data_IF_204016084103
#
_entry.id   IF_204016084103
#
_cell.length_a   1.000
_cell.length_b   1.000
_cell.length_c   1.000
_cell.angle_alpha   90.00
_cell.angle_beta   90.00
_cell.angle_gamma   90.00
#
_symmetry.space_group_name_H-M   'P 1'
#
loop_
_entity.id
_entity.type
_entity.pdbx_description
1 polymer ?
#
# COMPACT_ATOMS: atom_id res chain seq x y z
N UNK A 1 -1.72 -46.26 68.28
CA UNK A 1 -2.45 -45.15 68.12
C UNK A 1 -2.06 -44.33 67.13
N UNK A 2 -3.05 -43.51 66.21
CA UNK A 2 -2.90 -43.25 65.02
C UNK A 2 -2.50 -41.35 64.88
N UNK A 3 -1.44 -41.03 64.36
CA UNK A 3 -1.67 -39.70 63.88
C UNK A 3 -1.08 -39.59 62.76
N UNK A 4 -1.72 -38.82 61.27
CA UNK A 4 -1.22 -38.77 60.00
C UNK A 4 -1.52 -37.29 59.80
N UNK A 5 0.44 -36.94 59.49
CA UNK A 5 -0.06 -35.30 59.15
C UNK A 5 0.07 -35.31 57.85
N UNK A 6 -1.16 -34.35 57.66
CA UNK A 6 -1.43 -33.75 56.14
C UNK A 6 -0.77 -33.01 56.12
N UNK A 7 0.22 -32.74 55.08
CA UNK A 7 0.75 -31.81 53.84
C UNK A 7 -0.31 -31.17 53.38
N UNK A 8 -0.53 -29.64 53.25
CA UNK A 8 -1.18 -29.14 52.64
C UNK A 8 -0.59 -28.74 51.48
N UNK A 9 -0.74 -29.22 50.02
CA UNK A 9 0.28 -28.59 48.52
C UNK A 9 -1.03 -27.89 48.25
N UNK A 10 -0.38 -26.37 48.29
CA UNK A 10 -0.59 -25.19 47.16
C UNK A 10 -1.30 -25.15 46.11
N UNK A 11 -2.17 -24.99 45.61
CA UNK A 11 -2.08 -25.55 44.05
C UNK A 11 -1.65 -23.79 43.54
N UNK A 12 -0.42 -23.85 42.38
CA UNK A 12 -0.04 -23.18 41.89
C UNK A 12 -1.02 -22.77 40.68
N UNK A 13 -1.96 -21.94 41.21
CA UNK A 13 -2.89 -21.30 40.21
C UNK A 13 -2.11 -20.77 38.50
N UNK A 14 -1.91 -21.42 37.78
CA UNK A 14 -1.36 -20.97 36.90
C UNK A 14 -2.20 -20.15 36.11
N UNK A 15 -2.29 -18.83 36.10
CA UNK A 15 -2.64 -17.60 34.95
C UNK A 15 -2.71 -17.97 33.71
N UNK A 16 -3.38 -18.70 32.99
CA UNK A 16 -3.85 -18.47 31.69
C UNK A 16 -3.72 -17.25 31.45
N UNK A 17 -2.71 -16.37 30.46
CA UNK A 17 -2.91 -15.25 30.58
C UNK A 17 -3.76 -15.32 29.49
N UNK A 18 -4.71 -14.07 28.89
CA UNK A 18 -5.12 -14.19 27.52
C UNK A 18 -4.27 -14.34 26.29
N UNK A 19 -4.13 -14.99 25.64
CA UNK A 19 -3.68 -15.49 23.95
C UNK A 19 -4.33 -14.15 23.10
N UNK A 20 -4.14 -13.17 23.75
CA UNK A 20 -4.61 -11.94 23.11
C UNK A 20 -4.03 -12.08 21.38
N UNK A 21 -4.28 -12.58 20.64
CA UNK A 21 -4.12 -12.46 19.15
C UNK A 21 -2.49 -11.96 19.08
N UNK A 22 -1.09 -12.60 19.53
CA UNK A 22 -0.24 -11.56 19.29
C UNK A 22 0.42 -12.20 18.07
N UNK A 23 0.39 -10.66 17.22
CA UNK A 23 0.81 -11.19 15.72
C UNK A 23 2.05 -11.34 15.71
N UNK A 24 2.03 -12.91 15.16
CA UNK A 24 3.55 -13.37 15.43
C UNK A 24 4.35 -12.86 14.45
N UNK A 25 5.21 -12.98 14.36
CA UNK A 25 6.44 -12.52 13.01
C UNK A 25 6.45 -13.57 12.30
N UNK A 26 6.53 -13.14 11.57
CA UNK A 26 6.38 -14.52 10.57
C UNK A 26 7.61 -15.38 9.83
N UNK A 27 7.91 -16.95 9.95
CA UNK A 27 9.06 -17.49 9.51
C UNK A 27 9.22 -16.88 7.84
N UNK A 28 10.58 -17.47 7.49
CA UNK A 28 11.08 -17.47 6.00
C UNK A 28 10.43 -18.81 5.34
N UNK A 29 9.88 -19.86 6.26
CA UNK A 29 9.23 -21.23 5.58
C UNK A 29 8.06 -20.74 5.38
N UNK A 30 6.94 -20.00 6.12
CA UNK A 30 5.82 -19.35 6.00
C UNK A 30 5.79 -18.74 5.06
N UNK A 31 6.50 -17.80 5.07
CA UNK A 31 6.39 -16.90 3.98
C UNK A 31 6.93 -17.70 2.41
N UNK A 32 7.22 -18.22 2.19
CA UNK A 32 7.68 -19.10 1.20
C UNK A 32 6.40 -20.33 0.61
N UNK A 33 6.08 -20.48 1.54
CA UNK A 33 4.82 -21.73 1.74
C UNK A 33 3.37 -20.66 0.78
N UNK A 34 3.64 -19.36 1.57
CA UNK A 34 2.10 -18.15 1.24
C UNK A 34 2.88 -17.62 -0.64
N UNK A 35 4.00 -17.74 -0.73
CA UNK A 35 4.77 -17.09 -2.04
C UNK A 35 4.55 -18.45 -2.91
N UNK A 36 4.62 -19.94 -2.85
CA UNK A 36 4.35 -20.69 -4.01
C UNK A 36 2.94 -21.15 -3.81
N UNK A 37 2.07 -20.76 -2.94
CA UNK A 37 0.90 -20.40 -3.22
C UNK A 37 -0.15 -19.41 -4.04
N UNK A 38 0.59 -18.86 -3.81
CA UNK A 38 0.29 -17.03 -4.58
C UNK A 38 0.82 -17.61 -5.79
N UNK A 39 2.25 -18.18 -6.42
CA UNK A 39 2.42 -18.71 -7.56
C UNK A 39 1.37 -19.48 -8.15
N UNK A 40 1.17 -20.66 -7.68
CA UNK A 40 -0.10 -21.31 -8.22
C UNK A 40 -1.56 -21.09 -8.16
N UNK A 41 -1.93 -19.50 -7.98
CA UNK A 41 -2.80 -19.10 -8.22
C UNK A 41 -3.02 -17.86 -9.19
N UNK A 42 -1.71 -17.39 -9.43
CA UNK A 42 -1.83 -16.21 -10.21
C UNK A 42 -1.70 -16.46 -11.67
N UNK A 43 -2.40 -15.83 -12.35
CA UNK A 43 -2.07 -16.20 -14.12
C UNK A 43 -1.72 -14.83 -14.50
N UNK A 44 -1.88 -15.02 -15.69
CA UNK A 44 -1.49 -13.34 -16.64
C UNK A 44 -2.66 -12.82 -16.88
N UNK A 45 -3.63 -12.80 -16.71
CA UNK A 45 -4.90 -12.50 -17.08
C UNK A 45 -6.21 -12.48 -15.36
N UNK A 46 -5.73 -13.37 -14.66
CA UNK A 46 -6.64 -13.23 -13.13
C UNK A 46 -5.71 -13.98 -11.95
N UNK A 47 -6.44 -14.00 -11.05
CA UNK A 47 -6.38 -14.25 -9.91
C UNK A 47 -6.95 -15.30 -9.23
N UNK A 48 -6.69 -16.61 -9.05
CA UNK A 48 -7.84 -17.97 -8.97
C UNK A 48 -7.86 -18.06 -7.42
N UNK A 49 -8.48 -16.97 -6.82
CA UNK A 49 -8.47 -17.41 -5.27
C UNK A 49 -9.27 -18.89 -4.67
N UNK A 50 -10.15 -19.12 -5.75
CA UNK A 50 -10.47 -20.45 -5.19
C UNK A 50 -9.76 -21.81 -5.25
N UNK A 51 -8.80 -21.56 -5.68
CA UNK A 51 -7.66 -22.34 -5.28
C UNK A 51 -6.98 -22.47 -3.87
N UNK A 52 -6.56 -21.26 -3.08
CA UNK A 52 -6.45 -21.65 -1.93
C UNK A 52 -6.99 -22.37 -1.02
N UNK A 53 -7.87 -22.30 -1.13
CA UNK A 53 -8.76 -23.42 -0.28
C UNK A 53 -8.07 -24.76 -0.64
N UNK A 54 -7.73 -25.30 -1.76
CA UNK A 54 -7.15 -26.49 -1.32
C UNK A 54 -5.48 -27.01 -1.04
N UNK A 55 -5.26 -25.16 -1.19
CA UNK A 55 -3.76 -25.28 -0.63
C UNK A 55 -3.70 -25.23 1.12
N UNK A 56 -4.92 -25.18 1.57
CA UNK A 56 -5.26 -25.45 3.15
C UNK A 56 -5.52 -23.50 3.58
N UNK A 57 -5.68 -22.55 2.17
CA UNK A 57 -5.50 -20.97 3.21
C UNK A 57 -7.12 -21.22 3.15
N UNK A 58 -7.78 -20.61 3.93
CA UNK A 58 -9.04 -19.95 4.37
C UNK A 58 -8.99 -18.49 4.46
N UNK A 59 -10.23 -17.76 4.05
CA UNK A 59 -10.21 -16.18 4.64
C UNK A 59 -9.97 -16.39 6.17
N UNK A 60 -9.38 -15.07 6.38
CA UNK A 60 -8.58 -14.78 7.62
C UNK A 60 -9.87 -14.45 8.77
N UNK A 61 -10.29 -14.82 9.89
CA UNK A 61 -11.31 -14.21 10.55
C UNK A 61 -10.71 -13.19 11.90
N UNK A 62 -11.50 -12.22 11.88
CA UNK A 62 -11.60 -11.42 13.28
C UNK A 62 -12.40 -11.33 13.89
N UNK A 63 -12.49 -11.68 15.30
CA UNK A 63 -13.25 -12.21 16.56
C UNK A 63 -14.26 -10.47 16.16
N UNK A 64 -15.36 -10.39 16.52
CA UNK A 64 -15.92 -8.78 16.38
C UNK A 64 -16.75 -9.15 17.72
N UNK A 65 -16.28 -8.49 19.09
CA UNK A 65 -16.71 -9.17 20.24
C UNK A 65 -17.45 -9.86 20.49
N UNK A 66 -18.75 -9.98 21.18
CA UNK A 66 -19.32 -11.14 22.23
C UNK A 66 -20.05 -11.83 21.36
N UNK A 67 -20.49 -11.69 19.90
CA UNK A 67 -21.52 -12.28 19.34
C UNK A 67 -20.97 -13.05 17.93
N UNK A 68 -19.89 -12.73 17.28
CA UNK A 68 -19.45 -13.59 15.98
C UNK A 68 -17.77 -12.96 15.91
N UNK A 69 -17.77 -13.89 14.76
CA UNK A 69 -16.47 -14.26 14.15
C UNK A 69 -16.81 -13.76 12.90
N UNK A 70 -16.25 -12.02 11.90
CA UNK A 70 -16.12 -11.79 10.96
C UNK A 70 -15.39 -12.20 9.98
N UNK A 71 -15.49 -13.22 8.64
CA UNK A 71 -14.18 -12.88 7.73
C UNK A 71 -13.80 -11.43 7.26
N UNK A 72 -12.73 -11.80 7.09
CA UNK A 72 -11.84 -10.37 6.46
C UNK A 72 -12.07 -10.92 4.91
N UNK A 73 -12.73 -9.99 4.10
CA UNK A 73 -12.93 -10.37 2.88
C UNK A 73 -11.39 -10.03 2.23
N UNK A 74 -10.28 -10.70 1.13
CA UNK A 74 -9.54 -10.40 0.43
C UNK A 74 -8.40 -10.75 1.15
N UNK A 75 -8.32 -11.35 2.54
CA UNK A 75 -7.00 -11.86 3.25
C UNK A 75 -7.60 -13.46 3.72
N UNK A 76 -6.10 -13.95 3.55
CA UNK A 76 -6.37 -15.86 3.65
C UNK A 76 -5.54 -15.74 5.17
N UNK A 77 -5.44 -16.76 5.70
CA UNK A 77 -4.81 -17.52 6.54
C UNK A 77 -5.13 -18.92 6.36
N UNK A 78 -3.61 -19.55 7.39
CA UNK A 78 -3.38 -21.16 6.91
C UNK A 78 -2.74 -21.40 8.35
N UNK A 79 -3.84 -22.61 8.96
CA UNK A 79 -3.63 -22.79 10.33
C UNK A 79 -1.72 -23.34 10.40
N UNK A 80 -1.08 -22.75 11.56
CA UNK A 80 0.41 -22.35 11.69
C UNK A 80 0.90 -22.30 10.75
N UNK A 81 0.78 -21.10 9.79
CA UNK A 81 1.42 -20.24 9.17
C UNK A 81 1.05 -18.78 9.75
N UNK A 82 2.03 -18.42 10.10
CA UNK A 82 2.27 -16.87 10.59
C UNK A 82 2.38 -15.56 9.21
N UNK A 83 2.33 -16.32 8.15
CA UNK A 83 2.13 -15.13 6.89
C UNK A 83 0.73 -15.22 6.74
N UNK A 84 0.47 -14.29 6.09
CA UNK A 84 -1.40 -13.77 5.08
C UNK A 84 -0.67 -13.91 3.99
N UNK A 85 -1.53 -14.11 3.08
CA UNK A 85 -2.04 -14.04 1.31
C UNK A 85 -3.08 -13.19 1.51
N UNK A 86 -2.92 -11.64 1.04
CA UNK A 86 -3.50 -10.48 0.50
C UNK A 86 -4.26 -10.44 -0.88
N UNK A 87 -5.42 -10.53 -1.30
CA UNK A 87 -5.87 -10.37 -2.57
C UNK A 87 -7.14 -9.97 -2.80
N UNK A 88 -7.15 -8.50 -2.20
CA UNK A 88 -8.05 -7.40 -2.06
C UNK A 88 -8.03 -6.98 -3.54
N UNK A 89 -9.23 -6.02 -3.82
CA UNK A 89 -9.50 -5.44 -5.15
C UNK A 89 -8.55 -5.04 -5.97
N UNK A 90 -7.39 -4.05 -5.66
CA UNK A 90 -6.24 -3.55 -6.09
C UNK A 90 -5.33 -4.97 -6.38
N UNK A 91 -5.03 -6.17 -5.79
CA UNK A 91 -4.45 -7.22 -6.23
C UNK A 91 -5.18 -7.80 -7.51
N UNK A 92 -6.78 -7.70 -7.28
CA UNK A 92 -7.40 -8.52 -8.24
C UNK A 92 -7.14 -7.51 -9.49
N UNK A 93 -7.12 -6.31 -9.45
CA UNK A 93 -7.03 -5.55 -10.86
C UNK A 93 -5.71 -5.26 -11.18
N UNK A 94 -4.71 -5.87 -10.89
CA UNK A 94 -3.44 -5.87 -11.16
C UNK A 94 -2.77 -7.32 -11.18
N UNK A 95 -3.75 -7.95 -10.95
CA UNK A 95 -3.72 -9.57 -11.30
C UNK A 95 -2.18 -10.08 -10.31
N UNK A 96 -2.21 -9.72 -9.22
CA UNK A 96 -0.99 -9.79 -8.57
C UNK A 96 -1.52 -10.43 -6.90
N UNK A 97 -0.65 -11.32 -6.50
CA UNK A 97 -0.91 -12.19 -4.85
C UNK A 97 0.27 -11.74 -4.31
N UNK A 98 -0.09 -11.18 -2.90
CA UNK A 98 0.38 -10.61 -1.83
C UNK A 98 0.42 -11.73 -0.59
N UNK A 99 2.26 -11.70 -0.77
CA UNK A 99 2.53 -12.30 0.86
C UNK A 99 2.76 -11.29 1.69
N UNK A 100 1.48 -11.58 2.87
CA UNK A 100 2.18 -9.95 4.31
C UNK A 100 2.95 -10.90 5.30
N UNK A 101 4.05 -10.55 5.68
CA UNK A 101 5.07 -10.52 6.82
C UNK A 101 5.10 -10.03 7.90
N UNK A 102 4.38 -10.23 8.91
CA UNK A 102 5.02 -9.15 10.36
C UNK A 102 6.49 -9.35 10.54
N UNK A 103 6.93 -8.67 10.80
CA UNK A 103 8.05 -8.24 11.36
C UNK A 103 8.36 -8.34 12.88
N UNK A 104 9.42 -8.65 13.43
CA UNK A 104 9.37 -8.44 14.85
C UNK A 104 9.98 -6.81 15.19
N UNK A 105 11.25 -6.44 13.96
CA UNK A 105 11.50 -4.84 14.43
C UNK A 105 11.44 -4.38 13.09
N UNK A 106 12.06 -3.75 12.45
CA UNK A 106 12.44 -3.60 11.04
C UNK A 106 13.59 -3.58 10.82
N UNK A 107 14.79 -3.82 11.56
CA UNK A 107 15.95 -4.50 11.45
C UNK A 107 15.84 -5.93 10.79
N UNK A 108 14.66 -7.10 11.24
CA UNK A 108 14.53 -8.35 11.17
C UNK A 108 14.34 -8.66 9.40
N UNK A 109 14.39 -7.04 8.49
CA UNK A 109 13.84 -7.41 6.75
C UNK A 109 14.45 -8.05 6.64
N UNK A 110 15.84 -8.01 6.51
CA UNK A 110 17.56 -8.28 5.79
C UNK A 110 17.09 -9.98 5.86
N UNK A 111 16.81 -10.26 7.52
CA UNK A 111 16.98 -12.07 8.07
C UNK A 111 16.18 -12.57 7.36
N UNK A 112 14.95 -11.55 7.23
CA UNK A 112 13.62 -12.53 6.69
C UNK A 112 13.89 -12.77 5.38
N UNK A 113 14.63 -12.06 4.48
CA UNK A 113 14.80 -12.08 2.75
C UNK A 113 15.77 -12.92 2.49
N UNK A 114 17.26 -13.05 3.35
CA UNK A 114 18.30 -14.25 3.75
C UNK A 114 17.56 -15.42 4.04
N UNK A 115 16.80 -15.57 4.61
CA UNK A 115 15.88 -16.99 4.71
C UNK A 115 14.89 -17.11 3.78
N UNK A 116 14.86 -16.22 3.14
CA UNK A 116 13.78 -16.60 1.74
C UNK A 116 14.51 -16.87 0.73
N UNK A 117 15.59 -15.96 0.84
CA UNK A 117 17.04 -16.65 -0.37
C UNK A 117 17.36 -18.00 -0.08
N UNK A 118 17.37 -18.60 0.95
CA UNK A 118 17.69 -20.12 1.28
C UNK A 118 17.13 -20.72 0.64
N UNK A 119 15.73 -20.71 0.44
CA UNK A 119 14.46 -21.29 -0.20
C UNK A 119 14.52 -21.37 -1.61
N UNK A 120 14.29 -19.84 -1.79
CA UNK A 120 14.35 -19.58 -3.24
C UNK A 120 15.54 -19.54 -4.13
N UNK A 121 16.57 -20.09 -3.79
CA UNK A 121 17.96 -18.96 -4.21
C UNK A 121 18.02 -17.45 -3.93
N UNK A 122 19.46 -16.97 -4.86
CA UNK A 122 19.53 -15.91 -4.42
C UNK A 122 18.43 -14.72 -5.62
N UNK A 123 18.39 -12.95 -5.18
CA UNK A 123 17.42 -12.32 -5.92
C UNK A 123 18.39 -12.17 -7.27
N UNK A 124 17.70 -11.91 -8.75
CA UNK A 124 18.34 -12.00 -9.51
C UNK A 124 19.27 -10.37 -9.42
N UNK A 125 18.13 -9.42 -8.72
CA UNK A 125 18.42 -8.36 -9.16
C UNK A 125 17.99 -7.46 -7.52
N UNK A 126 18.55 -6.00 -7.12
CA UNK A 126 18.27 -5.65 -5.81
C UNK A 126 18.11 -4.22 -6.33
N UNK A 127 16.67 -3.89 -5.98
CA UNK A 127 16.35 -2.07 -6.56
C UNK A 127 15.80 -1.52 -4.97
N UNK A 128 16.38 -0.45 -4.65
CA UNK A 128 16.72 -0.32 -3.49
C UNK A 128 16.54 -0.69 -2.09
N UNK A 129 15.69 -0.39 -1.43
CA UNK A 129 15.19 -1.96 -0.56
C UNK A 129 14.81 -3.30 -1.18
N UNK A 130 14.47 -3.25 -2.44
CA UNK A 130 13.49 -4.49 -2.86
C UNK A 130 14.40 -5.22 -3.52
N UNK A 131 14.39 -6.20 -2.92
CA UNK A 131 14.33 -7.73 -3.98
C UNK A 131 13.87 -8.74 -4.77
N UNK A 132 14.10 -8.80 -6.55
CA UNK A 132 13.44 -9.30 -7.11
C UNK A 132 14.18 -10.38 -7.81
N UNK A 133 13.44 -11.39 -7.55
CA UNK A 133 13.55 -12.57 -8.49
C UNK A 133 12.69 -12.79 -9.56
N UNK A 134 13.13 -13.05 -10.63
CA UNK A 134 12.82 -13.46 -11.86
C UNK A 134 12.48 -15.19 -12.45
N UNK A 135 11.30 -15.38 -11.88
CA UNK A 135 11.37 -17.11 -12.25
C UNK A 135 10.76 -17.43 -13.15
N UNK A 136 10.74 -18.49 -13.73
CA UNK A 136 9.81 -18.88 -15.12
C UNK A 136 8.19 -18.87 -14.66
N UNK A 137 7.83 -17.60 -15.64
CA UNK A 137 6.32 -17.65 -15.81
C UNK A 137 6.26 -16.00 -14.56
N UNK A 138 6.78 -15.84 -13.93
CA UNK A 138 6.74 -14.71 -12.12
C UNK A 138 8.01 -13.94 -12.34
N UNK A 139 7.42 -12.67 -11.21
CA UNK A 139 8.04 -12.41 -10.78
C UNK A 139 7.53 -12.09 -9.25
N UNK A 140 8.68 -12.33 -8.92
CA UNK A 140 8.38 -11.89 -7.06
C UNK A 140 9.34 -11.14 -6.59
N UNK A 141 9.20 -9.67 -6.14
CA UNK A 141 9.59 -8.63 -5.41
C UNK A 141 8.72 -8.60 -4.03
N UNK A 142 10.37 -8.15 -3.49
CA UNK A 142 10.08 -8.63 -1.40
C UNK A 142 10.68 -6.74 -1.49
N UNK A 143 9.34 -6.30 -1.17
CA UNK A 143 10.10 -4.99 -0.49
C UNK A 143 9.60 -4.82 2.02
N UNK A 144 10.51 -4.03 2.19
CA UNK A 144 9.64 -4.08 3.86
C UNK A 144 8.48 -2.89 3.78
N UNK A 145 7.31 -2.52 4.38
CA UNK A 145 6.50 -2.02 4.55
C UNK A 145 6.00 -1.55 6.04
N UNK A 146 4.55 -1.34 6.34
CA UNK A 146 3.91 -0.95 7.38
C UNK A 146 4.62 0.38 8.21
N UNK A 147 4.04 0.25 9.53
CA UNK A 147 5.22 1.75 10.45
C UNK A 147 5.81 0.91 11.41
N UNK A 148 6.97 2.04 12.09
CA UNK A 148 7.92 1.51 12.45
C UNK A 148 7.58 0.25 13.94
N UNK A 149 6.37 0.85 14.47
CA UNK A 149 5.64 0.43 15.81
C UNK A 149 5.11 -1.08 15.31
N UNK A 150 4.87 -1.46 13.94
CA UNK A 150 4.22 -2.25 13.39
C UNK A 150 4.65 -3.36 11.83
N UNK A 151 5.98 -3.17 11.89
CA UNK A 151 6.75 -3.96 10.73
C UNK A 151 6.49 -4.96 9.64
N UNK A 152 6.33 -5.03 8.74
CA UNK A 152 5.72 -5.80 7.30
C UNK A 152 6.91 -5.93 6.83
N UNK A 153 6.72 -7.31 5.76
CA UNK A 153 7.57 -7.42 4.69
C UNK A 153 6.47 -7.51 3.61
N UNK A 154 6.26 -6.96 2.52
CA UNK A 154 5.43 -7.22 1.37
C UNK A 154 6.07 -8.39 0.36
N UNK A 155 5.57 -9.23 0.03
CA UNK A 155 6.06 -10.62 -1.06
C UNK A 155 5.06 -10.46 -2.11
N UNK A 156 5.16 -9.63 -3.30
CA UNK A 156 4.35 -9.22 -4.18
C UNK A 156 4.62 -10.29 -5.51
N UNK A 157 3.93 -11.44 -5.92
CA UNK A 157 4.03 -12.56 -7.17
C UNK A 157 2.77 -11.90 -8.07
N UNK A 158 3.80 -11.87 -9.21
CA UNK A 158 3.21 -11.40 -10.41
C UNK A 158 3.76 -12.19 -11.80
N UNK A 159 2.35 -12.79 -12.03
CA UNK A 159 2.79 -13.84 -13.82
C UNK A 159 3.27 -12.81 -14.79
N UNK A 160 4.12 -13.14 -15.52
CA UNK A 160 5.16 -12.63 -16.33
C UNK A 160 4.44 -13.55 -17.37
N UNK A 161 3.50 -12.73 -18.66
CA UNK A 161 3.11 -13.82 -19.53
C UNK A 161 4.26 -14.07 -20.74
N UNK A 162 3.97 -15.35 -21.39
CA UNK A 162 5.03 -16.08 -22.57
C UNK A 162 5.64 -15.32 -23.57
N UNK A 163 4.77 -13.71 -23.03
CA UNK A 163 6.04 -12.78 -24.17
C UNK A 163 7.00 -12.05 -23.72
N UNK A 164 7.92 -13.14 -23.31
CA UNK A 164 9.72 -12.77 -23.09
C UNK A 164 10.52 -13.87 -22.61
N UNK A 165 10.65 -14.41 -23.81
CA UNK A 165 12.29 -14.77 -24.45
C UNK A 165 13.11 -14.54 -25.56
N UNK A 166 12.67 -12.60 -25.42
CA UNK A 166 13.54 -12.06 -26.19
C UNK A 166 14.21 -10.77 -25.72
N UNK A 167 15.69 -10.98 -25.80
CA UNK A 167 16.31 -10.04 -25.24
C UNK A 167 16.44 -8.74 -26.37
N UNK A 168 14.98 -7.90 -26.08
CA UNK A 168 15.33 -6.49 -26.30
C UNK A 168 15.37 -6.04 -24.92
N UNK A 169 16.07 -5.55 -24.23
CA UNK A 169 15.96 -4.37 -23.25
C UNK A 169 14.49 -3.91 -23.55
N UNK A 170 13.33 -3.96 -22.15
CA UNK A 170 12.21 -3.32 -22.27
C UNK A 170 12.58 -2.07 -21.85
N UNK A 171 12.44 -1.07 -22.62
CA UNK A 171 12.36 0.41 -22.28
C UNK A 171 11.89 -0.16 -20.15
N UNK A 172 12.35 0.55 -19.77
CA UNK A 172 11.79 0.39 -18.25
C UNK A 172 10.86 1.71 -18.26
N UNK A 173 9.40 0.79 -18.02
CA UNK A 173 7.97 2.28 -17.91
C UNK A 173 9.08 3.68 -17.95
N UNK A 174 8.48 4.52 -18.89
CA UNK A 174 9.36 6.26 -18.43
C UNK A 174 8.40 5.99 -16.89
N UNK A 175 9.40 6.02 -16.24
CA UNK A 175 8.89 6.47 -14.71
C UNK A 175 8.78 8.32 -14.76
N UNK A 176 7.41 8.28 -14.97
CA UNK A 176 7.45 9.86 -15.47
C UNK A 176 7.89 10.43 -14.13
N UNK A 177 9.61 11.02 -14.66
CA UNK A 177 9.96 11.48 -13.61
C UNK A 177 9.32 13.07 -13.01
N UNK A 178 8.78 12.47 -11.71
CA UNK A 178 7.81 13.76 -11.21
C UNK A 178 9.31 14.86 -10.73
N UNK A 179 8.88 15.98 -11.56
CA UNK A 179 9.50 17.11 -10.87
C UNK A 179 9.92 17.44 -9.53
N UNK A 180 10.93 17.85 -9.27
CA UNK A 180 10.67 18.95 -8.28
C UNK A 180 9.83 19.67 -7.65
N UNK A 181 8.84 19.64 -7.24
CA UNK A 181 7.53 20.66 -7.01
C UNK A 181 8.05 21.62 -6.03
N UNK A 182 7.72 23.27 -6.20
CA UNK A 182 8.10 23.96 -5.71
C UNK A 182 7.03 23.72 -4.70
N UNK A 183 6.33 24.48 -3.43
CA UNK A 183 5.24 25.48 -2.30
C UNK A 183 3.92 25.58 -3.04
N UNK A 184 5.00 26.39 -4.23
CA UNK A 184 3.24 27.62 -5.04
C UNK A 184 3.16 26.39 -5.56
N UNK A 185 4.18 25.47 -6.48
CA UNK A 185 3.57 24.97 -7.52
C UNK A 185 2.37 23.63 -7.48
N UNK A 186 2.44 23.35 -6.12
CA UNK A 186 1.39 22.21 -5.34
C UNK A 186 0.05 22.72 -5.41
N UNK A 187 0.67 24.30 -4.55
CA UNK A 187 -0.88 24.86 -4.50
C UNK A 187 -1.30 25.38 -5.40
N UNK A 188 -0.71 25.89 -6.36
CA UNK A 188 -1.31 26.39 -7.37
C UNK A 188 -2.32 25.07 -8.32
N UNK A 189 -1.71 24.26 -8.06
CA UNK A 189 -2.53 23.02 -8.11
C UNK A 189 -3.55 22.36 -7.75
N UNK A 190 -4.07 22.45 -6.16
CA UNK A 190 -5.00 22.40 -5.65
C UNK A 190 -5.81 23.30 -5.89
N UNK A 191 -5.32 24.91 -6.11
CA UNK A 191 -6.38 25.89 -6.26
C UNK A 191 -6.96 25.19 -7.77
N UNK A 192 -6.39 24.96 -8.72
CA UNK A 192 -7.15 24.45 -9.79
C UNK A 192 -7.94 23.11 -9.74
N UNK A 193 -7.70 22.27 -8.83
CA UNK A 193 -8.35 20.88 -8.49
C UNK A 193 -9.39 21.03 -7.66
N UNK A 194 -9.64 21.87 -6.90
CA UNK A 194 -10.85 22.10 -6.31
C UNK A 194 -11.63 22.78 -7.07
N UNK A 195 -12.28 23.43 -7.92
CA UNK A 195 -13.43 24.00 -8.94
C UNK A 195 -13.56 22.68 -9.89
N UNK A 196 -12.55 21.62 -10.16
CA UNK A 196 -12.58 20.90 -11.07
C UNK A 196 -13.06 19.03 -10.56
N UNK A 197 -13.45 19.35 -9.36
CA UNK A 197 -14.09 17.88 -8.67
C UNK A 197 -15.35 18.97 -8.32
N UNK A 198 -16.73 18.28 -8.24
CA UNK A 198 -18.08 17.89 -7.86
C UNK A 198 -18.92 17.25 -7.82
N UNK A 199 -20.27 17.76 -7.35
CA UNK A 199 -21.34 16.47 -7.65
C UNK A 199 -21.12 15.77 -8.68
N UNK A 200 -20.95 16.18 -9.76
CA UNK A 200 -21.19 15.31 -10.89
C UNK A 200 -19.69 14.37 -11.16
N UNK A 201 -18.75 14.71 -10.53
CA UNK A 201 -17.37 14.21 -10.41
C UNK A 201 -16.05 15.19 -11.02
N UNK A 202 -15.31 14.40 -11.75
CA UNK A 202 -14.22 15.31 -12.38
C UNK A 202 -14.40 16.56 -13.88
N UNK A 203 -14.71 17.36 -13.22
CA UNK A 203 -14.40 17.95 -15.02
C UNK A 203 -13.20 18.88 -15.30
N UNK A 204 -12.42 18.20 -16.24
CA UNK A 204 -11.26 18.30 -16.87
C UNK A 204 -11.12 19.83 -17.58
N UNK A 205 -12.06 20.04 -18.08
CA UNK A 205 -12.37 21.37 -19.07
C UNK A 205 -12.54 22.97 -17.81
N UNK A 206 -12.64 22.44 -16.80
CA UNK A 206 -12.66 23.44 -15.90
C UNK A 206 -10.71 23.76 -15.31
N UNK A 207 -9.47 22.74 -15.54
CA UNK A 207 -8.16 22.38 -15.52
C UNK A 207 -7.88 23.34 -17.01
N UNK A 208 -8.57 23.40 -17.49
CA UNK A 208 -7.60 23.51 -19.27
C UNK A 208 -8.25 25.34 -19.32
N UNK A 209 -9.45 25.80 -18.89
CA UNK A 209 -10.17 27.06 -19.09
C UNK A 209 -8.74 27.70 -17.73
N UNK A 210 -8.14 26.75 -17.07
CA UNK A 210 -7.33 27.91 -15.94
C UNK A 210 -5.79 27.83 -16.58
N UNK A 211 -5.41 27.32 -17.61
CA UNK A 211 -4.43 27.54 -18.31
C UNK A 211 -3.50 25.93 -18.37
N UNK A 212 -4.14 25.04 -17.97
CA UNK A 212 -3.54 23.41 -17.33
C UNK A 212 -3.30 22.72 -19.09
N UNK A 213 -2.55 22.19 -19.52
CA UNK A 213 -2.62 21.72 -20.92
C UNK A 213 -3.35 20.11 -20.89
N UNK A 214 -3.89 19.96 -20.90
CA UNK A 214 -4.08 18.14 -21.40
C UNK A 214 -3.52 17.53 -21.73
N UNK A 215 -2.57 16.51 -21.46
CA UNK A 215 -1.72 15.54 -22.25
C UNK A 215 -2.70 14.05 -22.03
N UNK A 216 -2.35 13.05 -22.68
CA UNK A 216 -2.64 11.52 -22.25
C UNK A 216 -1.69 10.76 -22.32
N UNK A 217 -1.55 9.91 -21.01
CA UNK A 217 0.00 9.28 -21.09
C UNK A 217 -0.80 7.67 -21.12
N UNK A 218 0.13 6.84 -21.11
CA UNK A 218 -0.59 5.06 -20.64
C UNK A 218 -0.29 4.72 -19.67
N UNK A 219 -1.21 3.97 -18.82
CA UNK A 219 -0.57 3.21 -16.95
C UNK A 219 -0.28 1.80 -17.91
N UNK A 220 0.75 1.24 -17.06
CA UNK A 220 1.57 -0.08 -17.20
C UNK A 220 0.27 -0.93 -17.64
N UNK A 221 -1.18 -1.11 -17.51
CA UNK A 221 -2.07 -1.95 -18.36
C UNK A 221 -2.16 -1.72 -19.67
N UNK A 222 -1.72 -0.50 -20.33
CA UNK A 222 -2.16 0.36 -21.36
C UNK A 222 -3.30 0.84 -21.97
N UNK A 223 -3.28 1.12 -20.06
CA UNK A 223 -5.22 2.32 -20.40
C UNK A 223 -4.90 3.51 -20.09
N UNK A 224 -5.72 4.70 -21.08
CA UNK A 224 -4.94 5.91 -21.37
C UNK A 224 -5.43 6.54 -20.24
N UNK A 225 -4.65 7.14 -19.46
CA UNK A 225 -5.07 8.36 -18.29
C UNK A 225 -5.15 10.16 -19.20
N UNK A 226 -5.56 10.44 -18.30
CA UNK A 226 -5.24 12.42 -18.86
C UNK A 226 -4.40 12.74 -17.77
N UNK A 227 -3.81 13.59 -18.41
CA UNK A 227 -2.54 14.75 -17.60
C UNK A 227 -2.95 15.59 -17.99
N UNK A 228 -2.99 16.67 -16.87
CA UNK A 228 -2.78 17.94 -17.34
C UNK A 228 -1.55 18.79 -16.19
N UNK A 229 -0.82 19.69 -17.02
CA UNK A 229 0.37 19.99 -16.59
C UNK A 229 0.15 21.32 -16.45
N UNK A 230 1.52 22.55 -16.42
CA UNK A 230 1.19 23.79 -16.00
C UNK A 230 2.49 23.76 -16.36
N UNK A 231 2.90 25.12 -17.32
CA UNK A 231 4.00 25.84 -18.13
C UNK A 231 5.24 25.97 -17.14
N UNK A 232 6.24 25.30 -16.68
CA UNK A 232 7.45 25.23 -15.63
C UNK A 232 6.66 25.07 -14.34
N UNK A 233 5.83 23.78 -14.07
CA UNK A 233 4.96 23.63 -12.92
C UNK A 233 5.88 22.46 -12.93
N UNK A 234 6.48 21.77 -11.85
CA UNK A 234 6.76 20.31 -11.28
C UNK A 234 6.00 19.56 -10.72
N UNK A 235 4.56 20.11 -11.19
CA UNK A 235 3.42 19.06 -10.54
C UNK A 235 2.66 18.69 -11.67
N UNK A 236 2.18 17.46 -11.59
CA UNK A 236 0.65 16.69 -12.37
C UNK A 236 0.02 16.97 -11.66
N UNK A 237 -1.62 16.96 -12.40
CA UNK A 237 -3.10 16.87 -12.02
C UNK A 237 -3.39 15.67 -12.72
N UNK A 238 -3.97 14.60 -12.18
CA UNK A 238 -4.68 13.74 -13.11
C UNK A 238 -6.23 13.21 -12.63
N UNK A 239 -7.06 12.87 -12.90
CA UNK A 239 -8.38 12.10 -12.76
C UNK A 239 -7.83 10.57 -11.50
N UNK A 240 -8.34 10.65 -11.07
CA UNK A 240 -8.65 9.08 -10.26
C UNK A 240 -9.96 8.51 -9.96
N UNK A 241 -10.12 7.81 -8.82
CA UNK A 241 -10.60 7.15 -8.47
C UNK A 241 -10.93 7.04 -7.19
N UNK A 242 -11.18 7.88 -6.14
CA UNK A 242 -11.16 7.51 -4.30
C UNK A 242 -11.33 6.04 -4.13
N UNK A 243 -11.15 6.09 -2.91
CA UNK A 243 -11.41 4.23 -2.05
C UNK A 243 -12.77 3.90 -1.82
N UNK A 244 -13.87 5.20 -2.10
CA UNK A 244 -15.32 4.89 -2.32
C UNK A 244 -15.87 4.87 -3.38
N UNK A 245 -14.87 5.16 -4.82
CA UNK A 245 -15.63 5.08 -5.68
C UNK A 245 -16.03 6.37 -6.39
N UNK A 246 -15.95 7.11 -5.97
CA UNK A 246 -16.52 8.94 -6.18
C UNK A 246 -14.52 8.99 -6.98
N UNK A 247 -15.01 10.44 -8.41
CA UNK A 247 -13.66 10.95 -8.94
C UNK A 247 -13.31 11.40 -8.12
N UNK A 248 -11.92 11.66 -7.75
CA UNK A 248 -10.58 13.10 -7.50
C UNK A 248 -9.65 13.13 -8.19
N UNK A 249 -9.55 14.45 -7.88
CA UNK A 249 -8.31 15.37 -8.55
C UNK A 249 -7.05 15.39 -7.83
N UNK A 250 -6.11 14.63 -8.67
CA UNK A 250 -5.18 13.96 -7.85
C UNK A 250 -4.22 15.38 -8.13
N UNK A 251 -3.57 15.82 -7.11
CA UNK A 251 -2.24 16.57 -7.32
C UNK A 251 -0.56 15.69 -6.70
N UNK A 252 0.19 15.54 -8.11
CA UNK A 252 1.11 15.09 -7.62
C UNK A 252 2.30 16.09 -7.93
N UNK A 253 3.18 15.79 -6.75
CA UNK A 253 4.34 16.77 -6.94
C UNK A 253 5.64 15.88 -6.11
N UNK A 254 7.40 16.10 -6.64
CA UNK A 254 8.23 15.61 -5.90
C UNK A 254 8.50 16.67 -4.56
N UNK A 255 8.95 16.23 -3.97
CA UNK A 255 9.79 17.33 -2.89
C UNK A 255 10.72 16.98 -2.18
N UNK A 256 11.90 17.81 -2.06
CA UNK A 256 13.58 17.61 -2.22
C UNK A 256 13.33 17.54 -0.49
N UNK A 257 12.89 18.12 0.31
CA UNK A 257 13.25 17.99 1.53
C UNK A 257 11.73 17.92 2.28
N UNK A 258 12.17 18.07 3.80
CA UNK A 258 11.31 18.13 4.84
C UNK A 258 11.06 19.44 4.97
N UNK A 259 11.82 20.87 4.52
CA UNK A 259 11.53 21.73 4.66
C UNK A 259 10.21 22.23 4.00
N UNK A 260 10.56 21.69 2.73
CA UNK A 260 9.53 22.42 1.58
C UNK A 260 7.93 21.95 1.94
N UNK A 261 8.57 20.10 2.72
CA UNK A 261 7.10 19.26 3.03
C UNK A 261 5.79 20.43 3.78
N UNK A 262 7.35 21.01 5.03
CA UNK A 262 6.72 21.62 6.63
C UNK A 262 5.99 23.06 5.84
N UNK A 263 6.98 23.44 4.40
CA UNK A 263 6.49 25.01 4.32
C UNK A 263 4.75 25.11 3.42
N UNK A 264 4.82 23.19 2.94
CA UNK A 264 3.43 23.12 2.15
C UNK A 264 2.20 23.00 3.28
N UNK A 265 2.81 22.17 4.00
CA UNK A 265 1.71 22.05 4.97
C UNK A 265 1.45 23.56 5.56
N UNK A 266 2.13 24.37 6.19
CA UNK A 266 2.04 25.97 6.98
C UNK A 266 1.51 26.58 6.02
N UNK A 267 1.75 26.46 4.39
CA UNK A 267 0.82 27.35 3.38
C UNK A 267 -0.57 26.69 3.24
N UNK A 268 -0.92 25.38 3.91
CA UNK A 268 -2.30 25.00 3.27
C UNK A 268 -2.97 24.81 4.77
N UNK A 269 -2.41 25.45 5.92
CA UNK A 269 -2.88 25.74 6.95
C UNK A 269 -3.08 27.32 7.41
N UNK A 270 -2.58 28.19 6.90
CA UNK A 270 -2.76 29.89 6.32
C UNK A 270 -3.81 29.66 5.25
N UNK A 271 -3.98 28.71 4.54
CA UNK A 271 -5.24 29.10 3.13
C UNK A 271 -6.65 28.41 3.58
N UNK A 272 -6.57 27.16 4.67
CA UNK A 272 -7.67 26.33 4.56
C UNK A 272 -7.91 25.99 5.68
N UNK A 273 -7.30 26.66 6.90
CA UNK A 273 -7.30 26.70 8.43
C UNK A 273 -6.76 25.19 8.95
N UNK A 274 -6.90 25.14 10.41
CA UNK A 274 -6.01 24.04 10.66
C UNK A 274 -6.68 22.87 10.36
N UNK A 275 -5.42 21.71 9.75
CA UNK A 275 -5.89 20.39 9.56
C UNK A 275 -6.38 19.81 10.45
N UNK A 276 -7.14 18.57 10.37
CA UNK A 276 -7.84 17.01 11.08
C UNK A 276 -6.68 16.21 10.74
N UNK A 277 -6.67 15.48 11.67
CA UNK A 277 -5.17 14.20 11.61
C UNK A 277 -6.34 12.92 11.72
N UNK A 278 -6.12 11.66 10.56
CA UNK A 278 -6.54 10.42 10.10
C UNK A 278 -5.58 9.65 9.85
N UNK A 279 -5.41 8.59 10.93
CA UNK A 279 -4.09 7.28 10.53
C UNK A 279 -2.35 8.23 10.50
N UNK A 280 -2.05 9.54 10.90
CA UNK A 280 -0.97 9.74 10.69
C UNK A 280 -0.73 11.03 8.94
N UNK A 281 -2.02 10.34 8.99
CA UNK A 281 -2.21 11.85 7.35
C UNK A 281 -2.90 13.00 7.76
N UNK A 282 -2.72 14.14 7.13
CA UNK A 282 -3.26 15.81 7.47
C UNK A 282 -4.43 15.59 6.15
N UNK A 283 -5.86 16.37 6.73
CA UNK A 283 -6.75 16.70 5.78
C UNK A 283 -7.65 17.77 6.20
N UNK A 284 -8.00 18.16 4.96
CA UNK A 284 -8.39 19.80 5.64
C UNK A 284 -10.11 19.21 4.62
N UNK A 285 -10.76 20.37 5.06
CA UNK A 285 -12.23 20.61 4.27
C UNK A 285 -12.61 21.97 4.05
N UNK A 286 -12.83 22.24 2.71
CA UNK A 286 -13.45 23.81 2.11
C UNK A 286 -14.38 23.24 1.27
N UNK A 287 -15.33 24.29 1.11
CA UNK A 287 -16.50 24.13 0.36
C UNK A 287 -17.28 22.74 0.13
N UNK A 288 -17.49 21.95 0.85
CA UNK A 288 -17.75 20.42 1.04
C UNK A 288 -16.87 19.43 0.02
N UNK A 289 -15.60 20.22 0.08
CA UNK A 289 -14.50 19.11 -0.53
C UNK A 289 -13.54 18.90 0.67
N UNK A 290 -13.07 17.89 0.17
CA UNK A 290 -12.10 17.17 1.52
C UNK A 290 -11.15 16.97 0.38
N UNK A 291 -9.75 16.85 1.57
CA UNK A 291 -8.30 17.03 0.23
C UNK A 291 -7.19 16.23 1.48
N UNK A 292 -6.24 15.39 1.49
CA UNK A 292 -5.62 14.96 1.76
C UNK A 292 -4.13 15.42 1.76
N UNK A 293 -3.20 15.78 2.74
CA UNK A 293 -1.58 15.99 2.16
C UNK A 293 -1.17 14.23 2.64
N UNK A 294 -1.31 13.59 2.03
CA UNK A 294 -0.45 12.15 1.38
C UNK A 294 0.81 12.14 1.95
N UNK A 295 1.91 11.99 2.40
CA UNK A 295 3.29 12.46 1.86
C UNK A 295 3.78 10.80 2.24
N UNK A 296 3.88 10.44 1.17
CA UNK A 296 4.31 8.59 1.13
C UNK A 296 6.08 8.75 1.51
N UNK A 297 5.95 8.50 2.62
CA UNK A 297 7.49 8.42 3.59
C UNK A 297 7.95 6.89 3.44
N UNK A 298 9.08 6.11 2.81
CA UNK A 298 9.43 5.32 3.29
C UNK A 298 10.41 5.49 4.54
N UNK A 299 9.74 5.02 6.02
CA UNK A 299 10.93 5.06 6.46
C UNK A 299 12.16 5.39 6.76
N UNK A 300 13.04 6.19 6.38
CA UNK A 300 14.47 5.64 6.75
C UNK A 300 15.26 6.21 5.26
N UNK A 301 14.55 6.25 4.03
CA UNK A 301 15.46 6.77 2.67
C UNK A 301 15.38 7.94 2.42
N UNK A 302 16.55 8.22 2.15
CA UNK A 302 17.02 9.53 1.51
C UNK A 302 16.71 9.42 -0.01
N UNK A 303 15.59 10.39 -0.39
CA UNK A 303 14.69 10.52 -1.74
C UNK A 303 14.00 11.46 -1.79
N UNK A 304 13.37 11.81 -2.48
CA UNK A 304 12.73 13.06 -3.09
C UNK A 304 11.19 12.68 -2.26
N UNK A 305 10.43 13.54 -1.31
CA UNK A 305 9.05 13.41 -0.77
C UNK A 305 8.08 12.85 -2.32
N UNK A 306 7.37 12.02 -2.09
CA UNK A 306 5.89 12.13 -3.31
C UNK A 306 4.72 12.56 -2.61
N UNK A 307 4.86 13.81 -2.80
CA UNK A 307 3.08 14.17 -2.39
C UNK A 307 2.41 14.07 -3.24
N UNK A 308 1.08 13.66 -2.48
CA UNK A 308 -0.25 13.02 -3.40
C UNK A 308 -1.34 13.97 -2.74
N UNK A 309 -2.20 15.04 -3.07
CA UNK A 309 -3.17 15.63 -2.68
C UNK A 309 -4.74 15.05 -3.65
N UNK A 310 -5.33 14.17 -2.86
CA UNK A 310 -6.33 13.30 -3.72
C UNK A 310 -7.12 14.57 -2.91
N UNK A 311 -8.31 15.49 -4.19
CA UNK A 311 -9.33 15.82 -4.00
C UNK A 311 -10.37 15.59 -4.17
N UNK A 312 -11.79 15.42 -3.25
CA UNK A 312 -12.43 14.88 -3.63
C UNK A 312 -14.36 15.47 -3.12
N UNK A 313 -15.26 15.76 -3.85
CA UNK A 313 -16.57 16.25 -3.02
C UNK A 313 -16.71 15.36 -1.93
N UNK A 314 -17.56 15.80 -1.11
CA UNK A 314 -18.06 15.26 0.03
C UNK A 314 -19.15 15.39 0.38
N UNK A 315 -19.51 16.23 -1.02
CA UNK A 315 -21.46 16.49 -0.03
C UNK A 315 -21.25 17.74 0.64
N UNK A 316 -22.47 18.81 0.28
CA UNK A 316 -23.14 19.55 1.62
C UNK A 316 -23.22 18.52 3.05
N UNK A 317 -22.37 18.49 3.83
CA UNK A 317 -23.28 17.83 4.75
C UNK A 317 -24.62 18.58 5.49
N UNK A 318 -25.23 18.39 5.60
CA UNK A 318 -27.11 18.35 6.15
C UNK A 318 -26.43 18.48 8.08
#
# INVERSE_FOLDING_TARGET
MRSLATGAVLPFLAYAAPVSAQIVPASAADVWDGVQSCEAITETDRVQTTRLSAAGWSEAKRRSGERGTRKLAGIYEKDGNDALIVIGREELEGKRCVVLARLESTSAYGELVKGVAELAGMPDRQEEYAYIWDRPGFTLRVEPSGKQSEPNALFTVTAIGDSASTDAPVPSPASVATPAGSSDAVLAALKACLPAVGANGFDGSVLTGSGWSKSVAQTASGADIDLYESEGSDVLITPGSGDQGGDVCLVRGQVDDGATLDNIRAALTGLYGTPEADGGDLYWIEDGSVFYLMTNFEPGGEGPFAVQIPVSYAGESE
#
